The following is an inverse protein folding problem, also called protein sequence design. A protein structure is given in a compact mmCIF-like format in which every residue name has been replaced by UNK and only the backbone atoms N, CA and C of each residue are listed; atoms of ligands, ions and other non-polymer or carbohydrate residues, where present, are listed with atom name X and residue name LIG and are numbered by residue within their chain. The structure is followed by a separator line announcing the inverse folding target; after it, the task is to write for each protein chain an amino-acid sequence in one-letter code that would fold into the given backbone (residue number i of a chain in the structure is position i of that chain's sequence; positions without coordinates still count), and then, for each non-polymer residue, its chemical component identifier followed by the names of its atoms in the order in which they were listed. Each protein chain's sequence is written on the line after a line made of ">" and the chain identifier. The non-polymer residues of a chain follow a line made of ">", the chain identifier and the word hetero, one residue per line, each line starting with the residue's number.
data_IF_199526178326
#
_entry.id   IF_199526178326
#
_cell.length_a   1.000
_cell.length_b   1.000
_cell.length_c   1.000
_cell.angle_alpha   90.00
_cell.angle_beta   90.00
_cell.angle_gamma   90.00
#
_symmetry.space_group_name_H-M   'P 1'
#
loop_
_entity.id
_entity.type
_entity.pdbx_description
1 polymer ?
#
# COMPACT_ATOMS: atom_id res chain seq x y z
N UNK A 1 -6.21 -17.35 -1.51
CA UNK A 1 -6.65 -15.80 -2.22
C UNK A 1 -5.40 -15.48 -2.93
N UNK A 2 -4.47 -15.21 -2.41
CA UNK A 2 -3.77 -14.60 -2.70
C UNK A 2 -2.80 -15.17 -4.53
N UNK A 3 -3.12 -16.76 -4.56
CA UNK A 3 -2.50 -17.07 -5.60
C UNK A 3 -3.66 -16.61 -6.79
N UNK A 4 -5.23 -16.40 -6.09
CA UNK A 4 -6.25 -15.88 -7.64
C UNK A 4 -5.75 -14.71 -7.91
N UNK A 5 -4.74 -13.96 -7.24
CA UNK A 5 -4.40 -12.35 -8.23
C UNK A 5 -2.78 -12.01 -8.68
N UNK A 6 -2.37 -13.49 -8.46
CA UNK A 6 -0.97 -13.58 -9.30
C UNK A 6 -1.28 -14.02 -10.59
N UNK A 7 -0.57 -13.15 -11.79
CA UNK A 7 -0.71 -13.78 -13.43
C UNK A 7 -0.15 -15.39 -13.46
N UNK A 8 0.11 -15.86 -14.35
CA UNK A 8 -1.22 -15.94 -15.08
C UNK A 8 -2.40 -16.84 -14.73
N UNK A 9 -2.57 -17.33 -12.94
CA UNK A 9 -3.63 -18.08 -12.87
C UNK A 9 -4.99 -17.13 -12.31
N UNK A 10 -5.01 -15.76 -12.41
CA UNK A 10 -5.91 -14.83 -11.76
C UNK A 10 -6.88 -15.01 -12.52
N UNK A 11 -7.96 -15.95 -11.98
CA UNK A 11 -8.92 -16.26 -12.37
C UNK A 11 -10.17 -15.59 -12.25
N UNK A 12 -10.49 -14.73 -10.71
CA UNK A 12 -11.26 -13.53 -10.39
C UNK A 12 -11.05 -12.64 -11.29
N UNK A 13 -9.75 -12.39 -11.25
CA UNK A 13 -10.21 -11.11 -11.92
C UNK A 13 -10.49 -10.89 -13.64
N UNK A 14 -10.46 -12.34 -14.27
CA UNK A 14 -10.17 -13.05 -15.26
C UNK A 14 -11.58 -12.97 -15.85
N UNK A 15 -12.65 -13.84 -14.53
CA UNK A 15 -14.36 -13.55 -14.88
C UNK A 15 -14.66 -12.15 -14.55
N UNK A 16 -14.09 -11.28 -13.76
CA UNK A 16 -14.71 -9.77 -13.67
C UNK A 16 -14.37 -9.12 -15.12
N UNK A 17 -13.77 -9.56 -15.84
CA UNK A 17 -13.67 -8.82 -16.59
C UNK A 17 -14.36 -9.27 -17.87
N UNK A 18 -14.36 -10.57 -18.03
CA UNK A 18 -15.27 -11.34 -18.66
C UNK A 18 -17.29 -10.59 -18.88
N UNK A 19 -17.24 -10.67 -17.65
CA UNK A 19 -18.25 -9.90 -17.42
C UNK A 19 -18.84 -8.46 -17.52
N UNK A 20 -17.72 -7.53 -17.44
CA UNK A 20 -17.46 -6.40 -17.49
C UNK A 20 -16.93 -6.47 -19.15
N UNK A 21 -16.98 -6.73 -19.81
CA UNK A 21 -16.46 -6.78 -21.36
C UNK A 21 -14.77 -5.91 -21.53
N UNK A 22 -14.38 -6.37 -20.04
CA UNK A 22 -12.51 -5.56 -20.41
C UNK A 22 -11.41 -6.69 -20.34
N UNK A 23 -10.62 -5.59 -20.81
CA UNK A 23 -9.84 -7.08 -21.47
C UNK A 23 -8.81 -7.69 -20.25
N UNK A 24 -8.73 -9.18 -19.88
CA UNK A 24 -8.48 -10.15 -18.92
C UNK A 24 -7.07 -9.99 -18.53
N UNK A 25 -6.09 -9.84 -19.37
CA UNK A 25 -4.84 -9.32 -18.98
C UNK A 25 -4.51 -8.15 -18.09
N UNK A 26 -5.14 -6.98 -18.91
CA UNK A 26 -4.93 -6.01 -18.23
C UNK A 26 -5.53 -5.78 -16.74
N UNK A 27 -6.48 -6.57 -16.56
CA UNK A 27 -7.62 -6.72 -15.44
C UNK A 27 -6.77 -7.18 -14.61
N UNK A 28 -6.41 -8.11 -15.09
CA UNK A 28 -5.45 -8.96 -13.97
C UNK A 28 -4.07 -8.16 -13.58
N UNK A 29 -3.29 -7.71 -14.67
CA UNK A 29 -2.23 -7.34 -14.41
C UNK A 29 -2.49 -5.96 -13.15
N UNK A 30 -3.54 -5.10 -13.36
CA UNK A 30 -3.81 -4.33 -12.13
C UNK A 30 -4.56 -4.69 -11.07
N UNK A 31 -5.11 -6.13 -10.99
CA UNK A 31 -5.33 -6.52 -9.77
C UNK A 31 -3.93 -6.88 -9.05
N UNK A 32 -3.02 -7.45 -9.81
CA UNK A 32 -1.92 -8.23 -9.18
C UNK A 32 -1.18 -6.73 -8.47
N UNK A 33 -0.73 -5.83 -9.49
CA UNK A 33 -0.08 -4.70 -8.43
C UNK A 33 -0.98 -3.98 -7.51
N UNK A 34 -2.15 -3.65 -7.57
CA UNK A 34 -2.86 -3.48 -6.18
C UNK A 34 -2.75 -4.19 -4.81
N UNK A 35 -2.53 -5.64 -5.20
CA UNK A 35 -2.45 -6.70 -4.31
C UNK A 35 -0.83 -7.29 -3.49
N UNK A 36 -0.17 -5.85 -4.43
CA UNK A 36 1.29 -5.98 -3.82
C UNK A 36 1.72 -5.69 -2.24
N UNK A 37 0.68 -4.70 -1.75
CA UNK A 37 1.06 -4.39 -0.37
C UNK A 37 0.46 -5.79 0.39
N UNK A 38 -0.42 -6.86 0.54
CA UNK A 38 -0.97 -7.60 1.22
C UNK A 38 0.00 -8.76 0.92
N UNK A 39 0.44 -9.04 -0.01
CA UNK A 39 1.99 -9.82 -0.04
C UNK A 39 3.23 -9.77 0.62
N UNK A 40 3.56 -8.00 0.76
CA UNK A 40 4.26 -7.84 2.07
C UNK A 40 3.90 -7.94 3.29
N UNK A 41 2.70 -7.86 3.72
CA UNK A 41 2.34 -7.93 5.39
C UNK A 41 3.36 -9.20 5.64
N UNK A 42 3.38 -10.36 5.35
CA UNK A 42 4.25 -11.43 6.22
C UNK A 42 5.70 -10.93 6.56
N UNK A 43 6.36 -10.07 6.06
CA UNK A 43 7.14 -10.06 6.10
C UNK A 43 7.39 -8.78 7.77
N UNK A 44 6.24 -8.20 7.68
CA UNK A 44 6.06 -7.56 9.44
C UNK A 44 6.54 -8.53 10.35
N UNK A 45 5.72 -9.13 10.69
CA UNK A 45 6.24 -10.36 11.23
C UNK A 45 7.67 -11.82 11.90
N UNK A 46 7.92 -11.40 10.29
CA UNK A 46 9.26 -12.28 10.31
C UNK A 46 10.50 -11.88 9.87
N UNK A 47 10.61 -10.23 9.78
CA UNK A 47 11.74 -9.58 9.91
C UNK A 47 12.50 -9.07 11.35
N UNK A 48 11.36 -8.69 12.09
CA UNK A 48 11.87 -8.43 13.71
C UNK A 48 10.72 -9.08 14.27
N UNK A 49 11.24 -9.02 15.65
CA UNK A 49 10.70 -9.79 17.33
C UNK A 49 9.10 -8.63 17.25
N UNK A 50 9.38 -7.56 17.42
CA UNK A 50 8.28 -6.35 17.06
C UNK A 50 7.34 -6.67 16.34
N UNK A 51 7.20 -7.38 15.18
CA UNK A 51 6.24 -7.17 14.38
C UNK A 51 5.45 -8.77 14.32
N UNK A 52 5.91 -9.64 15.97
CA UNK A 52 4.85 -10.54 16.40
C UNK A 52 3.84 -9.79 17.14
N UNK A 53 3.46 -8.86 17.72
CA UNK A 53 2.77 -8.08 17.83
C UNK A 53 1.57 -8.15 16.81
N UNK A 54 1.15 -8.23 15.67
CA UNK A 54 0.49 -8.54 14.67
C UNK A 54 -0.42 -10.00 14.89
N UNK A 55 0.29 -11.16 15.41
CA UNK A 55 0.20 -12.06 15.77
C UNK A 55 -0.29 -12.37 16.93
N UNK A 56 -0.78 -11.22 17.59
CA UNK A 56 -1.15 -11.48 18.84
C UNK A 56 -0.09 -12.18 20.31
N UNK A 57 1.15 -12.32 19.92
CA UNK A 57 2.21 -12.38 20.68
C UNK A 57 3.55 -11.56 21.45
N UNK A 58 2.47 -10.36 21.88
CA UNK A 58 3.57 -9.20 22.38
C UNK A 58 2.02 -8.92 23.66
N UNK A 59 2.49 -7.97 24.41
CA UNK A 59 1.78 -7.13 25.19
C UNK A 59 0.97 -6.25 24.51
N UNK A 60 -0.24 -5.70 25.57
CA UNK A 60 -1.73 -5.35 24.47
C UNK A 60 -1.11 -3.95 23.42
N UNK A 61 -0.47 -2.99 24.51
CA UNK A 61 -0.08 -2.14 23.69
C UNK A 61 1.08 -2.09 22.83
N UNK A 62 1.74 -3.06 22.71
CA UNK A 62 2.84 -3.29 21.15
C UNK A 62 1.89 -3.59 20.23
N UNK A 63 0.95 -4.82 20.79
CA UNK A 63 -0.05 -5.25 19.28
C UNK A 63 -1.02 -3.92 18.70
N UNK A 64 -1.32 -2.89 20.02
CA UNK A 64 -1.90 -1.84 19.05
C UNK A 64 -0.91 -1.37 18.38
N UNK A 65 0.09 -0.51 18.71
CA UNK A 65 0.96 -0.08 17.70
C UNK A 65 1.57 -0.59 16.78
N UNK A 66 2.39 -1.57 16.73
CA UNK A 66 2.37 -2.36 15.70
C UNK A 66 1.07 -2.64 14.79
N UNK A 67 -0.01 -3.24 14.61
CA UNK A 67 -0.90 -3.41 14.11
C UNK A 67 -1.69 -1.53 13.24
N UNK A 68 -1.10 -0.50 14.39
CA UNK A 68 -1.51 0.84 13.94
C UNK A 68 -0.43 1.02 12.49
N UNK A 69 0.93 0.72 13.13
CA UNK A 69 2.37 1.05 11.88
C UNK A 69 1.81 0.21 10.93
N UNK A 70 1.26 -1.07 11.15
CA UNK A 70 1.07 -1.77 9.63
C UNK A 70 0.10 -1.56 8.70
N UNK A 71 -1.17 -0.64 9.14
CA UNK A 71 -2.41 -0.33 8.56
C UNK A 71 -1.49 0.97 7.86
N UNK A 72 -0.88 1.95 8.69
CA UNK A 72 -0.43 3.11 7.84
C UNK A 72 1.16 3.04 6.60
N UNK A 73 1.42 1.86 6.89
CA UNK A 73 2.77 1.16 5.87
C UNK A 73 2.03 0.69 4.99
N UNK A 74 0.48 -0.03 5.41
CA UNK A 74 -0.24 -0.99 3.80
C UNK A 74 -0.49 0.16 3.08
N UNK A 75 -1.31 1.35 3.76
CA UNK A 75 -2.02 2.40 2.96
C UNK A 75 -0.56 3.63 2.35
N UNK A 76 0.59 3.78 2.64
CA UNK A 76 1.65 4.09 2.16
C UNK A 76 2.12 3.13 0.80
N UNK A 77 2.21 1.95 0.81
CA UNK A 77 2.47 0.54 -0.14
C UNK A 77 0.88 1.21 -1.53
N UNK A 78 0.24 0.79 -0.81
CA UNK A 78 -1.14 0.99 -1.19
C UNK A 78 -1.09 2.51 -2.46
N UNK A 79 -0.89 3.70 -2.09
CA UNK A 79 -0.51 5.07 -3.10
C UNK A 79 0.75 4.63 -4.00
N UNK A 80 1.87 4.31 -3.24
CA UNK A 80 3.24 4.11 -4.20
C UNK A 80 2.36 2.93 -5.16
N UNK A 81 2.15 1.52 -4.73
CA UNK A 81 1.61 1.39 -5.56
C UNK A 81 0.59 1.42 -7.14
N UNK A 82 -0.39 1.61 -6.41
CA UNK A 82 -1.76 2.65 -6.44
C UNK A 82 -1.42 3.67 -7.74
N UNK A 83 -1.15 4.69 -7.00
CA UNK A 83 -0.30 5.65 -8.20
C UNK A 83 -1.25 7.05 -7.74
N UNK A 84 -2.31 6.51 -7.05
CA UNK A 84 -3.71 7.10 -6.89
C UNK A 84 -3.81 7.75 -5.10
N UNK A 85 -4.12 8.74 -4.94
CA UNK A 85 -4.55 9.55 -3.72
C UNK A 85 -6.05 10.00 -3.43
N UNK A 86 -5.79 11.60 -3.70
CA UNK A 86 -7.09 12.40 -4.31
C UNK A 86 -7.03 12.52 -5.85
N UNK A 87 -5.57 12.59 -6.59
CA UNK A 87 -5.63 12.76 -7.90
C UNK A 87 -4.56 11.50 -8.20
N UNK A 88 -3.95 11.72 -9.15
CA UNK A 88 -2.57 10.68 -9.89
C UNK A 88 -1.24 11.00 -9.34
N UNK A 89 -0.88 10.35 -8.25
CA UNK A 89 0.65 10.93 -8.09
C UNK A 89 1.50 10.81 -8.74
N UNK A 90 2.31 11.56 -8.70
CA UNK A 90 3.73 11.63 -9.29
C UNK A 90 4.60 10.50 -8.75
N UNK A 91 5.76 9.87 -9.93
CA UNK A 91 6.96 9.39 -9.76
C UNK A 91 7.43 9.53 -8.42
N UNK A 92 7.62 10.74 -8.15
CA UNK A 92 8.48 11.10 -6.47
C UNK A 92 8.07 10.75 -5.44
N UNK A 93 6.42 11.00 -5.38
CA UNK A 93 5.55 10.62 -4.18
C UNK A 93 4.92 9.26 -4.47
N UNK A 94 5.13 8.31 -5.55
CA UNK A 94 4.91 6.90 -5.25
C UNK A 94 6.05 6.27 -4.81
N UNK A 95 7.11 6.83 -5.37
CA UNK A 95 8.90 6.19 -4.90
C UNK A 95 8.92 6.44 -3.27
N UNK A 96 8.80 7.50 -3.04
CA UNK A 96 8.89 7.97 -1.29
C UNK A 96 7.65 7.36 -0.50
N UNK A 97 6.30 7.14 -0.96
CA UNK A 97 5.43 5.82 -0.15
C UNK A 97 5.83 4.96 -0.08
N UNK A 98 5.92 4.19 -1.30
CA UNK A 98 7.07 2.53 -1.30
C UNK A 98 8.00 2.98 -0.44
N UNK A 99 8.96 3.32 -0.02
CA UNK A 99 10.00 3.75 0.82
C UNK A 99 9.52 3.57 2.16
N UNK A 100 8.44 4.67 2.45
CA UNK A 100 8.17 4.77 3.77
C UNK A 100 7.34 3.41 3.92
N UNK A 101 6.47 2.71 3.73
CA UNK A 101 6.04 2.00 3.91
C UNK A 101 6.73 0.60 4.09
N UNK A 102 7.77 0.76 2.87
CA UNK A 102 8.57 -0.64 3.79
C UNK A 102 9.45 -0.44 4.39
N UNK A 103 9.93 0.80 5.09
CA UNK A 103 10.17 1.12 6.56
C UNK A 103 9.64 0.68 7.32
N UNK A 104 8.07 1.23 7.14
CA UNK A 104 7.27 0.97 8.77
C UNK A 104 6.96 -0.99 8.61
N UNK A 105 7.76 -1.68 7.34
CA UNK A 105 7.73 -3.10 7.84
C UNK A 105 8.78 -3.70 8.22
N UNK A 106 9.70 -2.84 8.90
CA UNK A 106 11.07 -3.26 9.70
C UNK A 106 10.43 -3.38 11.19
N UNK A 107 9.20 -2.74 11.30
CA UNK A 107 8.57 -2.81 13.06
C UNK A 107 9.52 -2.25 13.99
N UNK A 108 10.72 -1.77 13.60
CA UNK A 108 11.33 -0.92 14.72
C UNK A 108 11.13 0.83 14.89
N UNK A 109 10.69 1.12 15.88
CA UNK A 109 10.41 2.60 16.61
C UNK A 109 11.18 3.41 16.05
N UNK A 110 11.99 3.33 15.77
CA UNK A 110 13.24 4.60 15.30
C UNK A 110 12.76 4.18 12.92
N UNK A 111 12.24 3.10 12.64
CA UNK A 111 12.06 2.79 10.97
C UNK A 111 10.30 3.37 11.25
N UNK A 112 9.69 2.98 12.13
CA UNK A 112 8.38 3.51 11.93
C UNK A 112 7.93 5.12 12.00
N UNK A 113 8.75 5.88 12.79
CA UNK A 113 8.75 7.15 13.22
C UNK A 113 9.26 7.88 11.56
N UNK A 114 10.20 7.48 11.42
CA UNK A 114 10.91 8.11 9.97
C UNK A 114 10.00 7.55 8.78
N UNK A 115 9.17 6.75 8.44
CA UNK A 115 8.41 6.20 7.73
C UNK A 115 6.76 6.86 7.87
N UNK A 116 6.28 7.25 9.01
CA UNK A 116 5.43 8.25 9.42
C UNK A 116 5.23 9.44 9.30
N UNK A 117 6.71 9.92 9.23
CA UNK A 117 6.93 10.83 9.09
C UNK A 117 7.24 11.23 7.54
N UNK A 118 8.08 10.53 6.90
CA UNK A 118 7.97 10.57 5.36
C UNK A 118 6.67 10.23 4.64
N UNK A 119 5.99 9.55 5.26
CA UNK A 119 4.60 9.37 4.64
C UNK A 119 3.75 10.67 4.56
N UNK A 120 3.73 11.07 5.76
CA UNK A 120 3.17 12.57 6.15
C UNK A 120 3.51 13.58 5.31
N UNK A 121 5.04 13.36 5.21
CA UNK A 121 5.35 14.66 3.80
C UNK A 121 4.82 14.35 2.36
N UNK A 122 4.65 13.16 2.08
CA UNK A 122 4.21 12.40 0.73
C UNK A 122 2.76 13.47 0.69
N UNK A 123 2.03 13.09 1.83
CA UNK A 123 0.60 13.74 1.85
C UNK A 123 0.24 14.50 2.10
N UNK A 124 1.32 15.66 2.53
CA UNK A 124 1.37 17.11 2.38
C UNK A 124 1.82 17.49 1.21
N UNK A 125 2.84 17.37 0.32
CA UNK A 125 3.26 17.39 -0.95
C UNK A 125 2.23 17.31 -2.11
N UNK A 126 1.63 16.23 -1.96
CA UNK A 126 0.41 15.65 -2.70
C UNK A 126 -1.17 16.88 -2.02
N UNK A 127 -1.16 17.13 -1.32
CA UNK A 127 -2.44 17.58 -1.05
C UNK A 127 -2.02 19.52 -1.33
N UNK A 128 -1.06 19.66 -0.92
CA UNK A 128 -0.38 21.43 -1.94
C UNK A 128 -0.45 21.54 -2.75
N UNK A 129 -0.10 20.18 -4.01
CA UNK A 129 0.01 19.83 -5.06
C UNK A 129 -1.53 20.23 -6.20
N UNK A 130 -2.01 19.35 -5.42
CA UNK A 130 -3.58 18.70 -5.83
C UNK A 130 -4.63 20.07 -5.30
N UNK A 131 -4.40 20.89 -4.64
CA UNK A 131 -5.67 21.93 -4.57
C UNK A 131 -4.92 23.06 -5.79
N UNK A 132 -3.70 23.45 -6.16
CA UNK A 132 -3.69 24.00 -6.40
C UNK A 132 -3.97 23.70 -7.91
N UNK A 133 -4.53 23.06 -8.65
CA UNK A 133 -4.88 22.42 -9.84
C UNK A 133 -6.64 22.55 -10.12
N UNK A 134 -7.08 23.51 -10.70
CA UNK A 134 -8.94 23.41 -10.99
C UNK A 134 -8.99 21.30 -11.58
N UNK A 135 -10.29 21.77 -11.07
CA UNK A 135 -11.02 20.18 -11.51
C UNK A 135 -10.60 20.11 -12.75
N UNK A 136 -10.36 18.71 -13.47
CA UNK A 136 -10.58 18.49 -14.93
C UNK A 136 -12.27 18.79 -15.50
N UNK A 137 -12.28 19.63 -15.88
CA UNK A 137 -14.10 20.12 -16.57
C UNK A 137 -13.68 18.43 -17.26
N UNK A 138 -14.92 17.96 -16.81
CA UNK A 138 -15.35 16.44 -17.74
C UNK A 138 -15.68 17.11 -19.42
N UNK A 139 -15.25 16.97 -20.61
CA UNK A 139 -15.48 17.06 -21.40
C UNK A 139 -16.59 16.13 -22.43
#
# INVERSE_FOLDING_TARGET
>A
MLSEVSPPTALAPFAAAALTGGNPFRTMMLTWKYTMPAFLVPFIYTLSPEGLGLLLQSPLGDVIQTTLTAAIGVAALAVGFGGWLRRATNLPERVMAVVAGLLMFYASAITDVIGIVLFAVVIGIHIVRTRAQPSPVTA
#
